data_IF_891520526460
#
_entry.id   IF_891520526460
#
_cell.length_a   1.000
_cell.length_b   1.000
_cell.length_c   1.000
_cell.angle_alpha   90.00
_cell.angle_beta   90.00
_cell.angle_gamma   90.00
#
_symmetry.space_group_name_H-M   'P 1'
#
loop_
_entity.id
_entity.type
_entity.pdbx_description
1 polymer ?
#
# COMPACT_ATOMS: atom_id res chain seq x y z
N UNK A 1 23.16 14.48 25.63
CA UNK A 1 21.80 13.16 25.31
C UNK A 1 20.83 13.84 24.94
N UNK A 2 20.37 13.73 23.46
CA UNK A 2 19.60 14.12 22.84
C UNK A 2 18.93 12.86 23.00
N UNK A 3 17.53 12.72 23.60
CA UNK A 3 16.22 11.69 23.26
C UNK A 3 15.05 11.68 22.76
N UNK A 4 14.64 11.51 21.64
CA UNK A 4 13.43 11.33 21.53
C UNK A 4 12.74 10.35 20.50
N UNK A 5 11.16 10.26 20.99
CA UNK A 5 10.39 9.50 19.97
C UNK A 5 9.87 9.85 18.75
N UNK A 6 10.11 8.52 17.89
CA UNK A 6 10.09 8.87 16.51
C UNK A 6 8.85 7.76 15.67
N UNK A 7 8.08 8.08 15.01
CA UNK A 7 6.84 7.55 15.22
C UNK A 7 6.55 7.14 13.30
N UNK A 8 6.48 5.90 12.76
CA UNK A 8 6.01 5.71 11.35
C UNK A 8 5.53 5.25 10.91
N UNK A 9 4.01 5.04 9.91
CA UNK A 9 2.89 4.44 10.11
C UNK A 9 2.41 3.38 8.25
N UNK A 10 2.30 2.24 7.65
CA UNK A 10 2.08 1.74 7.34
C UNK A 10 0.33 1.55 7.08
N UNK A 11 0.01 0.68 5.30
CA UNK A 11 -0.80 0.38 5.53
C UNK A 11 -0.92 -0.68 4.17
N UNK A 12 -1.53 -1.79 4.49
CA UNK A 12 -1.66 -2.84 3.83
C UNK A 12 -2.37 -2.92 2.64
N UNK A 13 -1.69 -3.80 1.55
CA UNK A 13 -2.04 -3.77 0.06
C UNK A 13 -3.68 -3.73 -0.19
N UNK A 14 -4.63 -4.03 1.43
CA UNK A 14 -6.35 -4.02 1.07
C UNK A 14 -6.51 -2.57 1.47
N UNK A 15 -6.01 -1.87 1.93
CA UNK A 15 -6.30 -0.92 2.44
C UNK A 15 -7.08 0.34 1.31
N UNK A 16 -8.01 1.33 0.59
CA UNK A 16 -8.75 1.35 -0.03
C UNK A 16 -7.96 2.14 -1.00
N UNK A 17 -7.15 2.98 -0.28
CA UNK A 17 -6.19 4.28 -0.64
C UNK A 17 -5.17 3.39 -1.83
N UNK A 18 -4.17 2.16 -0.87
CA UNK A 18 -3.67 1.26 -1.58
C UNK A 18 -4.06 0.43 -2.83
N UNK A 19 -5.43 0.17 -2.85
CA UNK A 19 -6.35 -0.70 -3.88
C UNK A 19 -6.03 0.13 -4.84
N UNK A 20 -6.34 1.89 -4.59
CA UNK A 20 -6.52 2.77 -5.75
C UNK A 20 -5.49 2.63 -7.02
N UNK A 21 -3.96 2.99 -5.72
CA UNK A 21 -2.92 2.78 -6.42
C UNK A 21 -2.56 1.44 -6.76
N UNK A 22 -3.12 0.03 -6.79
CA UNK A 22 -2.45 -0.90 -7.09
C UNK A 22 -2.91 -1.04 -8.18
N UNK A 23 -4.67 -0.80 -8.52
CA UNK A 23 -5.38 -0.71 -10.07
C UNK A 23 -4.94 0.43 -10.88
N UNK A 24 -4.19 1.36 -10.62
CA UNK A 24 -3.96 2.26 -11.30
C UNK A 24 -2.35 1.91 -12.23
N UNK A 25 -1.89 1.13 -11.25
CA UNK A 25 -0.35 0.80 -11.78
C UNK A 25 -0.89 -1.00 -12.65
N UNK A 26 -1.62 -1.40 -12.08
CA UNK A 26 -1.94 -2.02 -12.84
C UNK A 26 -2.38 -2.30 -14.57
N UNK A 27 -3.42 -1.11 -14.65
CA UNK A 27 -3.46 -0.63 -15.75
C UNK A 27 -2.39 0.36 -16.48
N UNK A 28 -1.40 0.94 -15.99
CA UNK A 28 -0.24 1.31 -16.45
C UNK A 28 0.68 0.13 -16.89
N UNK A 29 0.90 -1.01 -16.61
CA UNK A 29 1.28 -2.38 -16.28
C UNK A 29 0.96 -3.15 -17.50
N UNK A 30 -0.57 -3.02 -17.83
CA UNK A 30 -1.08 -4.03 -19.03
C UNK A 30 -1.14 -3.42 -20.14
N UNK A 31 -0.43 -1.61 -19.93
CA UNK A 31 -0.78 -0.59 -21.41
C UNK A 31 1.05 -0.83 -21.55
N UNK A 32 1.54 -0.72 -20.66
CA UNK A 32 3.53 -1.08 -21.18
C UNK A 32 3.44 -2.13 -21.30
N UNK A 33 2.80 -3.46 -21.24
CA UNK A 33 2.94 -4.96 -22.03
C UNK A 33 3.03 -4.19 -22.95
N UNK A 34 1.79 -3.45 -24.31
CA UNK A 34 1.31 -3.62 -25.31
C UNK A 34 2.56 -2.63 -26.03
N UNK A 35 2.43 -1.22 -25.76
CA UNK A 35 2.69 -0.31 -25.91
C UNK A 35 3.75 0.99 -24.88
N UNK A 36 5.46 0.34 -25.00
CA UNK A 36 6.16 1.18 -24.65
C UNK A 36 6.27 2.73 -24.56
N UNK A 37 5.32 3.39 -25.47
CA UNK A 37 5.79 4.14 -25.90
C UNK A 37 4.29 4.91 -25.10
N UNK A 38 3.82 4.37 -24.57
CA UNK A 38 2.10 5.11 -24.38
C UNK A 38 2.83 6.36 -22.89
N UNK A 39 1.34 7.32 -22.68
CA UNK A 39 1.81 7.99 -21.77
C UNK A 39 0.01 8.00 -21.19
N UNK A 40 0.77 7.61 -19.96
CA UNK A 40 -0.42 7.48 -18.96
C UNK A 40 -0.70 8.40 -17.59
N UNK A 41 -1.35 8.66 -17.58
CA UNK A 41 -2.27 9.26 -16.25
C UNK A 41 -3.07 8.29 -15.82
N UNK A 42 -3.37 7.51 -15.00
CA UNK A 42 -4.19 6.77 -14.52
C UNK A 42 -4.54 6.78 -13.22
N UNK A 43 -5.78 7.34 -13.05
CA UNK A 43 -6.46 7.71 -11.95
C UNK A 43 -7.52 6.82 -11.41
N UNK A 44 -7.22 6.16 -10.35
CA UNK A 44 -8.50 5.32 -9.50
C UNK A 44 -9.24 6.14 -8.00
N UNK A 45 -10.58 6.25 -8.33
CA UNK A 45 -11.32 6.29 -7.21
C UNK A 45 -11.98 4.61 -6.77
N UNK A 46 -11.72 4.26 -5.36
CA UNK A 46 -12.65 3.36 -4.92
C UNK A 46 -13.60 3.62 -4.15
N UNK A 47 -14.59 2.60 -3.53
CA UNK A 47 -15.81 3.06 -2.45
C UNK A 47 -16.54 1.35 -2.92
N UNK A 48 -17.74 1.56 -1.69
CA UNK A 48 -18.03 0.49 -1.72
C UNK A 48 -19.01 0.00 -2.54
N UNK A 49 -18.67 -1.01 -3.58
CA UNK A 49 -19.06 -1.80 -5.01
C UNK A 49 -18.49 -0.82 -5.52
N UNK A 50 -17.74 0.29 -6.08
CA UNK A 50 -17.53 1.23 -6.88
C UNK A 50 -16.12 1.42 -7.19
N UNK A 51 -15.86 0.95 -8.21
CA UNK A 51 -14.53 1.68 -8.65
C UNK A 51 -14.81 2.34 -10.19
N UNK A 52 -14.21 3.72 -9.98
CA UNK A 52 -13.51 4.64 -11.17
C UNK A 52 -12.86 5.26 -11.79
N UNK A 53 -12.28 4.77 -12.69
CA UNK A 53 -11.11 5.00 -13.69
C UNK A 53 -11.19 6.35 -14.23
N UNK A 54 -10.35 6.72 -14.19
CA UNK A 54 -10.05 8.35 -14.67
C UNK A 54 -8.80 9.10 -15.02
N UNK A 55 -8.62 10.12 -15.64
CA UNK A 55 -7.36 10.33 -16.03
C UNK A 55 -6.91 9.94 -17.51
N UNK A 56 -5.77 10.47 -18.49
CA UNK A 56 -5.67 10.91 -19.79
C UNK A 56 -4.78 9.52 -20.06
N UNK A 57 -5.03 8.82 -21.00
CA UNK A 57 -4.52 7.85 -21.61
C UNK A 57 -3.90 8.03 -23.16
N UNK A 58 -2.80 8.33 -23.51
CA UNK A 58 -2.64 7.99 -24.89
C UNK A 58 -1.42 6.46 -25.44
N UNK A 59 -2.16 5.62 -25.98
CA UNK A 59 -1.73 4.59 -26.06
C UNK A 59 -2.17 3.83 -27.75
N UNK A 60 -1.29 2.89 -28.07
CA UNK A 60 -1.90 2.01 -29.35
C UNK A 60 -2.36 0.66 -28.52
N UNK A 61 -2.10 0.64 -27.40
CA UNK A 61 -2.32 -1.07 -26.41
C UNK A 61 -4.02 -0.92 -26.70
N UNK A 62 -4.44 -2.16 -26.61
CA UNK A 62 -6.10 -2.77 -26.68
C UNK A 62 -5.78 -3.52 -25.36
N UNK A 63 -6.46 -2.55 -23.87
CA UNK A 63 -6.32 -3.11 -22.88
C UNK A 63 -7.89 -3.10 -22.69
N UNK A 64 -8.56 -4.22 -21.86
CA UNK A 64 -9.84 -4.08 -20.75
C UNK A 64 -9.44 -3.98 -19.77
N UNK A 65 -9.78 -2.65 -19.50
CA UNK A 65 -9.28 -1.96 -17.87
C UNK A 65 -10.41 -2.85 -16.92
N UNK A 66 -11.89 -2.66 -17.38
CA UNK A 66 -12.90 -3.31 -16.35
C UNK A 66 -11.84 -4.60 -15.74
N UNK A 67 -11.48 -5.96 -17.08
CA UNK A 67 -10.86 -6.49 -16.27
C UNK A 67 -9.24 -6.53 -15.74
N UNK A 68 -8.80 -6.06 -15.91
CA UNK A 68 -7.55 -5.19 -15.19
C UNK A 68 -7.51 -4.83 -13.63
N UNK A 69 -8.53 -3.65 -13.36
CA UNK A 69 -9.22 -3.73 -12.10
C UNK A 69 -10.09 -5.32 -11.27
N UNK A 70 -10.83 -5.75 -11.94
CA UNK A 70 -10.99 -6.88 -11.27
C UNK A 70 -9.82 -7.93 -10.79
N UNK A 71 -9.17 -8.73 -11.99
CA UNK A 71 -7.75 -9.28 -11.54
C UNK A 71 -6.98 -8.30 -10.30
N UNK A 72 -6.99 -7.15 -9.90
CA UNK A 72 -6.31 -6.48 -9.38
C UNK A 72 -6.83 -6.86 -7.84
N UNK A 73 -8.25 -6.62 -7.69
CA UNK A 73 -9.00 -6.59 -6.81
C UNK A 73 -9.42 -8.23 -6.17
N UNK A 74 -9.29 -9.08 -6.96
CA UNK A 74 -8.72 -10.47 -6.70
C UNK A 74 -7.94 -11.18 -6.18
N UNK A 75 -6.60 -10.27 -6.70
CA UNK A 75 -5.71 -10.91 -6.11
C UNK A 75 -5.22 -10.11 -4.82
N UNK A 76 -5.48 -8.81 -4.38
CA UNK A 76 -6.00 -8.32 -3.17
C UNK A 76 -6.47 -9.53 -2.14
N UNK A 77 -7.54 -9.97 -2.67
CA UNK A 77 -8.35 -10.96 -1.76
C UNK A 77 -9.47 -10.23 -1.66
N UNK A 78 -10.27 -9.16 -2.35
CA UNK A 78 -11.42 -9.19 -2.34
C UNK A 78 -12.21 -9.61 -3.05
N UNK A 79 -12.91 -10.63 -2.59
CA UNK A 79 -13.54 -12.21 -3.30
C UNK A 79 -15.04 -12.16 -2.67
N UNK A 80 -15.35 -11.03 -1.89
CA UNK A 80 -16.75 -11.38 -0.70
C UNK A 80 -17.49 -10.22 -0.38
N UNK A 81 -18.26 -9.87 -1.17
CA UNK A 81 -19.37 -8.55 -0.62
C UNK A 81 -18.87 -7.71 0.50
N UNK A 82 -19.33 -9.04 1.64
CA UNK A 82 -19.27 -8.43 2.94
C UNK A 82 -17.99 -7.88 3.74
N UNK A 83 -16.60 -7.88 2.80
CA UNK A 83 -15.30 -7.47 3.07
C UNK A 83 -15.44 -5.99 2.54
N UNK A 84 -16.29 -5.18 2.30
CA UNK A 84 -16.91 -3.88 1.65
C UNK A 84 -16.59 -3.70 0.36
N UNK A 85 -16.10 -4.66 -0.52
CA UNK A 85 -15.73 -4.73 -2.22
C UNK A 85 -15.77 -6.11 -2.48
N UNK A 86 -16.41 -6.52 -3.90
CA UNK A 86 -16.17 -7.45 -4.42
C UNK A 86 -15.76 -7.82 -5.82
N UNK A 87 -14.74 -8.01 -6.47
CA UNK A 87 -14.46 -8.42 -7.83
C UNK A 87 -14.95 -8.80 -8.53
N UNK A 88 -16.21 -9.32 -8.24
CA UNK A 88 -17.44 -10.31 -8.99
C UNK A 88 -18.59 -8.59 -9.19
N UNK A 89 -18.88 -8.25 -8.11
CA UNK A 89 -20.04 -7.52 -8.09
C UNK A 89 -19.71 -6.14 -8.01
N UNK A 90 -18.32 -5.65 -7.85
CA UNK A 90 -18.72 -4.07 -7.97
C UNK A 90 -18.67 -3.50 -9.20
N UNK A 91 -19.37 -2.27 -9.42
CA UNK A 91 -18.96 -1.61 -10.84
C UNK A 91 -18.16 -0.93 -10.94
N UNK A 92 -17.43 -1.05 -12.48
CA UNK A 92 -16.36 -0.32 -12.61
C UNK A 92 -16.77 0.44 -13.69
N UNK A 93 -16.71 1.66 -13.44
CA UNK A 93 -16.52 3.31 -14.75
C UNK A 93 -15.71 3.58 -14.88
N UNK A 94 -15.52 3.41 -16.57
CA UNK A 94 -14.23 3.71 -17.29
C UNK A 94 -14.49 5.21 -17.69
N UNK A 95 -13.73 5.97 -17.71
CA UNK A 95 -13.99 7.53 -17.85
C UNK A 95 -12.07 8.21 -18.10
N UNK A 96 -11.71 7.29 -19.19
CA UNK A 96 -10.24 7.72 -19.37
C UNK A 96 -10.56 8.64 -20.99
N UNK A 97 -9.67 9.62 -20.94
CA UNK A 97 -9.62 10.39 -21.77
C UNK A 97 -8.74 10.63 -22.33
N UNK A 98 -8.45 11.06 -23.98
CA UNK A 98 -6.98 11.15 -24.53
C UNK A 98 -5.98 12.39 -24.06
N UNK A 99 -5.02 12.42 -23.75
CA UNK A 99 -4.00 13.47 -23.47
C UNK A 99 -4.35 14.52 -24.50
N UNK A 100 -4.25 15.59 -23.55
CA UNK A 100 -4.41 17.10 -24.40
C UNK A 100 -3.12 17.07 -25.07
N UNK A 101 -3.73 17.87 -26.08
CA UNK A 101 -2.54 18.14 -27.59
C UNK A 101 -1.84 18.93 -27.30
N UNK A 102 -1.80 20.02 -26.42
CA UNK A 102 -1.01 21.07 -26.19
C UNK A 102 -0.17 20.49 -25.20
N UNK A 103 -0.24 20.15 -24.43
CA UNK A 103 0.95 18.75 -23.32
C UNK A 103 1.53 17.92 -24.21
N UNK A 104 0.56 17.38 -25.26
CA UNK A 104 1.36 16.27 -25.79
C UNK A 104 2.69 16.92 -26.95
N UNK A 105 2.05 18.30 -27.37
CA UNK A 105 3.47 18.91 -28.57
C UNK A 105 4.49 19.79 -27.83
N UNK A 106 4.33 19.94 -26.41
CA UNK A 106 5.48 20.27 -25.46
C UNK A 106 6.42 19.07 -25.10
N UNK A 107 6.19 17.82 -25.10
CA UNK A 107 6.98 16.52 -24.40
C UNK A 107 7.19 15.87 -26.00
N UNK A 108 6.19 16.21 -27.27
CA UNK A 108 6.73 15.32 -28.13
C UNK A 108 7.83 15.89 -29.10
N UNK A 109 8.27 17.25 -28.78
CA UNK A 109 9.42 18.08 -29.72
C UNK A 109 10.68 17.24 -29.57
N UNK A 110 10.88 16.19 -28.05
CA UNK A 110 12.00 15.99 -27.63
C UNK A 110 11.98 14.77 -28.19
N UNK A 111 11.45 13.67 -28.92
CA UNK A 111 11.91 12.85 -29.33
C UNK A 111 13.10 12.05 -30.02
N UNK A 112 13.42 13.11 -30.67
CA UNK A 112 14.94 13.60 -31.27
C UNK A 112 16.23 13.17 -30.41
N UNK A 113 16.58 13.49 -29.42
CA UNK A 113 17.32 13.75 -28.45
C UNK A 113 16.83 13.08 -26.87
N UNK A 114 16.90 11.97 -26.50
CA UNK A 114 16.53 11.66 -24.93
C UNK A 114 17.01 12.29 -23.78
N UNK A 115 18.22 13.62 -24.55
CA UNK A 115 18.29 14.54 -23.33
C UNK A 115 17.46 15.84 -23.60
N UNK A 116 16.75 16.06 -24.60
CA UNK A 116 16.09 17.37 -24.85
C UNK A 116 14.47 16.96 -24.44
N UNK A 117 14.02 15.49 -23.69
CA UNK A 117 13.11 15.34 -23.12
C UNK A 117 12.57 16.44 -21.82
N UNK A 118 12.11 17.22 -21.70
CA UNK A 118 11.63 18.37 -20.67
C UNK A 118 10.39 16.90 -19.83
N UNK A 119 10.40 17.86 -18.22
CA UNK A 119 9.61 17.65 -17.23
C UNK A 119 8.63 17.74 -17.83
N UNK A 120 7.47 16.26 -17.17
CA UNK A 120 6.07 16.28 -17.71
C UNK A 120 4.88 17.66 -16.76
N UNK A 121 5.82 17.91 -15.67
CA UNK A 121 5.22 19.36 -15.02
C UNK A 121 6.31 19.39 -14.30
N UNK A 122 5.81 20.77 -13.59
CA UNK A 122 6.60 21.60 -12.25
C UNK A 122 6.86 20.43 -10.73
N UNK A 123 7.69 20.58 -10.16
CA UNK A 123 7.73 19.59 -9.31
C UNK A 123 9.05 19.66 -8.22
N UNK A 124 9.68 18.92 -7.09
CA UNK A 124 9.96 19.22 -6.34
C UNK A 124 10.23 17.76 -5.64
N UNK A 125 11.12 16.85 -5.82
CA UNK A 125 11.93 15.83 -5.34
C UNK A 125 13.38 15.93 -4.02
N UNK A 126 12.94 14.84 -3.51
CA UNK A 126 13.39 14.34 -2.00
C UNK A 126 14.23 12.81 -2.09
N UNK A 127 15.50 12.38 -2.03
CA UNK A 127 16.25 11.29 -2.19
C UNK A 127 16.62 11.28 -0.82
N UNK A 128 15.92 10.03 -0.05
CA UNK A 128 16.60 9.62 1.17
C UNK A 128 17.15 8.32 1.83
N UNK A 129 18.14 8.16 2.24
CA UNK A 129 18.90 6.85 2.80
C UNK A 129 19.64 6.92 4.15
N UNK A 130 19.74 6.24 4.84
CA UNK A 130 20.09 6.28 6.43
C UNK A 130 20.78 4.48 6.57
N UNK A 131 21.90 4.38 7.85
CA UNK A 131 21.89 3.07 7.79
C UNK A 131 21.43 2.05 9.25
N UNK A 132 20.48 2.77 9.26
CA UNK A 132 19.34 2.05 10.40
C UNK A 132 19.36 0.65 9.88
N UNK A 133 19.30 0.64 8.74
CA UNK A 133 18.46 -0.83 8.29
C UNK A 133 19.33 -1.20 7.32
N UNK A 134 19.57 -2.74 6.95
CA UNK A 134 20.21 -3.07 5.66
C UNK A 134 19.75 -2.66 4.29
N UNK A 135 18.06 -2.35 4.20
CA UNK A 135 17.81 -2.02 3.10
C UNK A 135 17.84 -0.03 2.51
N UNK A 136 18.78 0.30 3.69
CA UNK A 136 19.24 1.51 3.87
C UNK A 136 17.69 2.66 4.14
N UNK A 137 17.01 2.39 5.20
CA UNK A 137 15.45 2.99 5.36
C UNK A 137 15.60 3.04 6.65
N UNK A 138 14.62 4.09 7.03
CA UNK A 138 14.51 4.64 8.37
C UNK A 138 14.17 3.18 8.86
N UNK A 139 14.45 3.04 10.44
CA UNK A 139 13.48 2.26 11.00
C UNK A 139 12.61 2.20 11.09
N UNK A 140 11.91 3.02 11.51
CA UNK A 140 10.51 2.94 11.87
C UNK A 140 9.43 2.65 10.44
N UNK A 141 9.50 3.36 9.53
CA UNK A 141 8.81 2.75 8.75
C UNK A 141 9.26 1.95 7.89
N UNK A 142 10.58 1.00 7.70
CA UNK A 142 10.77 -0.16 7.57
C UNK A 142 9.88 -1.16 8.37
N UNK A 143 10.13 -1.15 9.65
CA UNK A 143 9.36 -2.26 10.45
C UNK A 143 7.38 -1.68 10.28
N UNK A 144 7.00 -0.81 10.08
CA UNK A 144 5.75 -0.80 9.59
C UNK A 144 5.04 -1.44 8.38
N UNK A 145 6.09 -1.19 7.14
CA UNK A 145 5.77 -1.74 6.40
C UNK A 145 5.67 -3.41 6.01
N UNK A 146 6.84 -3.80 7.20
CA UNK A 146 7.47 -5.30 7.63
C UNK A 146 5.80 -5.89 8.10
N UNK A 147 5.61 -5.39 8.54
CA UNK A 147 4.65 -5.62 9.74
C UNK A 147 3.01 -5.22 8.94
N UNK A 148 2.49 -4.92 8.09
CA UNK A 148 1.35 -5.27 7.21
C UNK A 148 1.72 -6.24 5.85
N UNK A 149 3.11 -6.39 5.29
CA UNK A 149 3.55 -7.25 4.44
C UNK A 149 3.07 -8.76 5.44
N UNK A 150 3.80 -8.92 6.55
CA UNK A 150 3.39 -10.44 7.14
C UNK A 150 2.47 -10.33 7.55
N UNK A 151 1.43 -9.85 7.46
CA UNK A 151 -0.42 -9.57 7.82
C UNK A 151 -0.67 -10.20 6.31
N UNK A 152 -0.39 -9.89 5.08
CA UNK A 152 -0.69 -10.22 3.92
C UNK A 152 -0.22 -11.48 3.57
N UNK A 153 1.27 -12.03 3.97
CA UNK A 153 1.39 -13.34 3.37
C UNK A 153 0.82 -14.45 4.56
N UNK A 154 0.36 -13.91 6.19
CA UNK A 154 -0.42 -15.03 6.87
C UNK A 154 -1.69 -15.32 6.26
N UNK A 155 -2.27 -13.94 5.86
CA UNK A 155 -3.47 -14.28 5.13
C UNK A 155 -3.91 -15.01 3.83
N UNK A 156 -2.78 -14.46 2.81
CA UNK A 156 -2.47 -15.29 1.68
C UNK A 156 -2.25 -16.74 1.84
N UNK A 157 -1.23 -17.33 2.51
CA UNK A 157 -0.86 -18.61 2.85
C UNK A 157 -1.79 -19.58 3.62
N UNK A 158 -3.11 -18.87 4.37
CA UNK A 158 -4.03 -19.77 5.17
C UNK A 158 -3.85 -19.69 6.43
N UNK A 159 -2.74 -19.18 7.04
CA UNK A 159 -1.95 -19.55 8.26
C UNK A 159 -3.24 -18.66 9.32
N UNK A 160 -3.20 -17.77 8.73
CA UNK A 160 -4.45 -16.97 9.73
C UNK A 160 -5.72 -16.30 8.62
N UNK A 161 -6.37 -17.43 8.21
CA UNK A 161 -7.38 -17.49 7.48
C UNK A 161 -8.83 -16.51 7.83
N UNK A 162 -9.01 -16.13 9.18
CA UNK A 162 -9.64 -14.95 9.57
C UNK A 162 -9.29 -13.59 9.33
N UNK A 163 -8.08 -13.29 8.81
CA UNK A 163 -7.93 -12.31 8.33
C UNK A 163 -8.44 -11.65 6.96
N UNK A 164 -8.48 -10.27 6.96
CA UNK A 164 -9.47 -9.63 5.72
C UNK A 164 -8.33 -8.91 5.19
N UNK A 165 -8.21 -8.34 4.24
CA UNK A 165 -6.84 -7.80 3.54
C UNK A 165 -6.82 -5.93 3.78
N UNK A 166 -7.79 -6.04 4.56
CA UNK A 166 -7.09 -3.92 5.33
C UNK A 166 -6.50 -4.37 6.34
N UNK A 167 -5.48 -3.65 6.40
CA UNK A 167 -4.73 -3.35 8.33
C UNK A 167 -3.93 -2.21 7.62
N UNK A 168 -3.60 -1.48 8.94
CA UNK A 168 -2.77 -0.40 9.38
C UNK A 168 -1.73 -1.02 10.77
N UNK A 169 -0.58 -0.22 10.49
CA UNK A 169 0.28 -0.66 11.42
C UNK A 169 1.44 0.87 11.57
N UNK A 170 1.53 1.17 12.98
CA UNK A 170 2.07 2.09 13.81
C UNK A 170 3.43 1.55 14.31
N UNK A 171 4.61 1.65 14.19
CA UNK A 171 5.60 1.91 15.11
C UNK A 171 6.58 3.02 15.89
N UNK A 172 6.61 3.02 16.88
CA UNK A 172 7.30 4.22 17.55
C UNK A 172 8.51 3.68 18.30
N UNK A 173 9.69 4.30 17.72
CA UNK A 173 11.00 3.60 18.16
C UNK A 173 11.48 5.22 18.94
N UNK A 174 12.27 5.19 20.03
CA UNK A 174 12.97 5.79 20.97
C UNK A 174 14.59 5.44 20.23
N UNK A 175 14.91 6.92 19.97
CA UNK A 175 16.02 7.51 19.78
C UNK A 175 16.98 7.87 20.49
N UNK A 176 18.34 7.57 20.57
CA UNK A 176 19.44 8.89 22.07
C UNK A 176 20.24 8.83 21.01
N UNK A 177 20.99 10.06 20.95
CA UNK A 177 22.01 10.44 19.90
C UNK A 177 22.01 10.39 18.20
N UNK A 178 20.44 10.11 17.79
CA UNK A 178 20.12 10.19 16.84
C UNK A 178 20.28 8.84 16.20
N UNK A 179 20.17 7.55 17.34
CA UNK A 179 20.42 6.34 16.62
C UNK A 179 19.25 5.60 17.37
N UNK A 180 18.90 4.43 16.57
CA UNK A 180 17.25 3.82 17.26
C UNK A 180 17.56 3.30 18.70
N UNK A 181 17.09 3.12 19.54
CA UNK A 181 17.87 2.85 20.67
C UNK A 181 16.70 1.51 21.30
N UNK A 182 15.60 1.46 21.58
CA UNK A 182 14.46 0.45 21.78
C UNK A 182 13.04 0.93 20.88
N UNK A 183 12.05 0.02 20.60
CA UNK A 183 10.87 -0.31 20.07
C UNK A 183 10.41 0.24 21.22
N UNK A 184 9.04 1.30 21.14
CA UNK A 184 8.60 1.39 22.24
C UNK A 184 7.39 1.40 22.28
N UNK A 185 6.06 1.41 21.37
CA UNK A 185 5.00 1.33 21.34
C UNK A 185 4.88 0.78 19.36
N UNK A 186 3.83 -0.64 19.41
CA UNK A 186 3.52 -0.86 18.03
C UNK A 186 1.90 -1.19 18.20
N UNK A 187 1.31 -0.33 16.99
CA UNK A 187 0.19 -0.40 16.94
C UNK A 187 -0.34 -1.05 15.69
N UNK A 188 -0.65 -2.65 15.45
CA UNK A 188 -1.69 -3.21 14.52
C UNK A 188 -2.98 -3.00 14.59
N UNK A 189 -3.72 -2.51 13.40
CA UNK A 189 -5.12 -2.40 13.11
C UNK A 189 -5.63 -3.34 11.89
N UNK A 190 -6.04 -4.69 12.62
CA UNK A 190 -6.29 -5.56 11.22
C UNK A 190 -7.78 -6.33 11.26
N UNK A 191 -8.53 -5.82 9.93
CA UNK A 191 -9.65 -6.37 9.23
C UNK A 191 -9.58 -7.68 9.98
N UNK A 192 -10.67 -8.50 9.94
CA UNK A 192 -10.90 -9.82 10.82
C UNK A 192 -12.33 -10.01 10.54
N UNK A 193 -12.51 -11.41 10.63
CA UNK A 193 -13.61 -12.26 10.71
C UNK A 193 -14.59 -12.23 11.62
N UNK A 194 -15.75 -11.98 11.60
CA UNK A 194 -16.99 -11.52 12.67
C UNK A 194 -17.07 -12.57 13.90
N UNK A 195 -16.56 -13.20 13.87
CA UNK A 195 -16.18 -15.19 14.95
C UNK A 195 -14.99 -14.82 15.58
N UNK A 196 -14.40 -13.84 15.61
CA UNK A 196 -13.02 -13.61 16.15
C UNK A 196 -12.91 -13.12 17.56
N UNK A 197 -12.52 -13.36 18.57
CA UNK A 197 -12.30 -12.41 19.45
C UNK A 197 -11.13 -11.19 19.86
N UNK A 198 -11.18 -10.50 20.36
CA UNK A 198 -10.01 -9.58 20.38
C UNK A 198 -9.14 -10.08 21.25
N UNK A 199 -9.01 -10.86 21.82
CA UNK A 199 -8.07 -11.67 22.98
C UNK A 199 -7.51 -12.85 22.01
N UNK A 200 -8.10 -13.37 20.59
CA UNK A 200 -7.59 -13.95 19.80
C UNK A 200 -6.75 -13.10 18.70
N UNK A 201 -7.39 -12.35 18.54
CA UNK A 201 -7.06 -11.59 17.55
C UNK A 201 -5.18 -10.94 17.91
N UNK A 202 -5.66 -10.44 19.61
CA UNK A 202 -4.43 -9.89 20.14
C UNK A 202 -3.12 -10.92 20.13
N UNK A 203 -3.31 -12.20 20.42
CA UNK A 203 -2.07 -13.23 20.47
C UNK A 203 -1.93 -13.68 19.14
N UNK A 204 -2.63 -13.97 18.50
CA UNK A 204 -2.36 -14.37 16.49
C UNK A 204 -1.22 -13.40 16.20
N UNK A 205 -1.69 -12.00 16.67
CA UNK A 205 -1.13 -10.53 15.76
C UNK A 205 0.24 -10.64 16.23
N UNK A 206 0.13 -10.43 18.08
CA UNK A 206 2.06 -10.15 18.13
C UNK A 206 2.61 -11.25 18.40
N UNK A 207 2.21 -12.54 18.44
CA UNK A 207 3.33 -13.76 18.19
C UNK A 207 3.39 -14.17 16.49
N UNK A 208 2.78 -14.18 15.60
CA UNK A 208 3.23 -14.44 14.39
C UNK A 208 2.74 -13.43 13.22
N UNK A 209 2.60 -11.78 13.76
CA UNK A 209 2.40 -10.63 12.86
C UNK A 209 3.81 -10.12 13.63
N UNK A 210 3.87 -9.28 14.57
CA UNK A 210 4.87 -8.37 15.29
C UNK A 210 5.98 -8.89 15.25
N UNK A 211 5.81 -9.85 16.63
CA UNK A 211 7.01 -10.36 17.30
C UNK A 211 8.24 -10.93 15.88
N UNK A 212 7.59 -11.55 15.00
CA UNK A 212 8.75 -12.45 13.98
C UNK A 212 9.46 -11.16 13.40
N UNK A 213 8.44 -9.79 13.30
CA UNK A 213 9.21 -8.88 12.55
C UNK A 213 10.51 -7.66 13.33
N UNK A 214 10.21 -7.74 14.67
CA UNK A 214 10.80 -6.75 15.44
C UNK A 214 12.26 -7.17 15.65
N UNK A 215 13.51 -6.27 15.83
CA UNK A 215 14.61 -6.92 15.48
C UNK A 215 15.56 -7.08 17.21
N UNK A 216 16.09 -8.41 17.61
CA UNK A 216 15.78 -8.55 18.94
C UNK A 216 16.55 -7.83 20.03
N UNK A 217 18.01 -7.02 19.33
CA UNK A 217 18.19 -6.21 19.83
C UNK A 217 17.33 -5.01 20.40
N UNK A 218 16.43 -4.60 20.08
CA UNK A 218 15.37 -3.28 19.97
C UNK A 218 14.24 -3.54 21.02
N UNK A 219 14.37 -5.11 21.35
CA UNK A 219 13.45 -5.46 22.21
C UNK A 219 14.10 -5.08 23.76
N UNK A 220 13.86 -3.92 24.52
CA UNK A 220 14.56 -3.77 25.30
C UNK A 220 12.98 -2.99 26.38
N UNK A 221 13.10 -3.90 27.61
CA UNK A 221 12.01 -3.61 28.67
C UNK A 221 10.66 -3.86 28.12
N UNK A 222 9.33 -3.64 28.66
CA UNK A 222 8.49 -3.41 28.09
C UNK A 222 7.65 -3.22 26.53
N UNK A 223 7.26 -3.46 25.31
CA UNK A 223 6.91 -2.98 24.22
C UNK A 223 5.07 -2.57 24.37
N UNK A 224 4.75 -1.60 23.86
CA UNK A 224 3.63 -1.49 23.93
C UNK A 224 2.84 -1.98 22.84
N UNK A 225 1.89 -3.16 22.71
CA UNK A 225 1.46 -3.77 21.72
C UNK A 225 0.24 -3.18 21.74
N UNK A 226 -0.90 -2.33 20.77
CA UNK A 226 -2.01 -1.86 20.87
C UNK A 226 -2.50 -2.91 19.47
N UNK A 227 -2.98 -3.65 19.75
CA UNK A 227 -4.03 -4.72 18.92
C UNK A 227 -5.60 -4.72 18.52
N UNK A 228 -5.98 -3.88 17.85
CA UNK A 228 -7.05 -3.40 17.13
C UNK A 228 -7.48 -2.56 17.96
N UNK A 229 -7.25 -1.55 18.55
CA UNK A 229 -7.28 -0.69 20.06
C UNK A 229 -9.06 -0.40 20.05
N UNK A 230 -9.61 -0.03 18.51
CA UNK A 230 -11.02 0.44 18.06
C UNK A 230 -12.22 -0.76 18.91
N UNK A 231 -11.36 -2.06 18.93
CA UNK A 231 -12.31 -3.60 19.57
C UNK A 231 -12.58 -4.48 18.22
N UNK A 232 -13.07 -3.70 17.26
CA UNK A 232 -13.92 -4.38 16.31
C UNK A 232 -13.89 -3.88 14.80
N UNK A 233 -12.81 -4.51 13.73
CA UNK A 233 -12.44 -3.77 12.76
C UNK A 233 -13.21 -4.99 11.59
N UNK A 234 -14.54 -5.26 11.31
CA UNK A 234 -15.12 -6.45 10.70
C UNK A 234 -15.11 -5.46 9.37
N UNK A 235 -15.92 -4.68 9.37
CA UNK A 235 -15.94 -4.08 7.48
C UNK A 235 -15.11 -3.31 7.72
N UNK A 236 -14.20 -3.29 6.26
CA UNK A 236 -12.90 -1.90 6.21
C UNK A 236 -13.44 -2.09 4.31
#
# INVERSE_FOLDING_TARGET
MSEYFFTSESVSEGHPDKVADQISDAIVDAILAQDKHSRIAAETLCNTGLVVLAGEITTSANVDYIQVARDTIKRIGYDNTEYGIDYKGCAVLVAYDKQSPDIAQGVNKAYDDNLDQGAGDQGLMFGYACRETDVLMPLPIHLSHRIVERQAQLRRDGRLNWLRPDAKSQVTVKYVDGMPDRIDTVVLSTQHAPEMTLEQIREAAIEEIIKPILPKELIKGDIKYLVNPTGRFVVG
#
